data_IF_584698094660
#
_entry.id   IF_584698094660
#
_cell.length_a   1.000
_cell.length_b   1.000
_cell.length_c   1.000
_cell.angle_alpha   90.00
_cell.angle_beta   90.00
_cell.angle_gamma   90.00
#
_symmetry.space_group_name_H-M   'P 1'
#
loop_
_entity.id
_entity.type
_entity.pdbx_description
1 polymer ?
#
# COMPACT_ATOMS: atom_id res chain seq x y z
N UNK A 1 5.67 -7.92 -53.38
CA UNK A 1 4.96 -7.43 -52.41
C UNK A 1 5.09 -8.46 -51.11
N UNK A 2 5.24 -7.87 -50.66
CA UNK A 2 5.20 -8.82 -49.12
C UNK A 2 5.97 -7.67 -47.96
N UNK A 3 5.09 -7.03 -46.92
CA UNK A 3 5.59 -6.57 -46.45
C UNK A 3 6.35 -7.26 -44.58
N UNK A 4 7.53 -7.42 -45.06
CA UNK A 4 7.97 -7.60 -43.55
C UNK A 4 7.42 -7.33 -42.43
N UNK A 5 6.52 -7.53 -41.28
CA UNK A 5 6.07 -6.94 -40.21
C UNK A 5 7.23 -7.04 -39.53
N UNK A 6 8.06 -5.90 -39.17
CA UNK A 6 9.10 -6.26 -37.85
C UNK A 6 7.77 -5.37 -37.10
N UNK A 7 7.74 -6.44 -35.94
CA UNK A 7 6.99 -6.58 -34.82
C UNK A 7 7.81 -5.93 -34.00
N UNK A 8 7.67 -4.73 -33.32
CA UNK A 8 8.51 -4.13 -32.58
C UNK A 8 7.53 -4.91 -31.16
N UNK A 9 8.49 -5.57 -30.59
CA UNK A 9 8.44 -5.90 -28.89
C UNK A 9 8.50 -4.83 -28.22
N UNK A 10 7.06 -3.80 -27.93
CA UNK A 10 7.03 -2.98 -26.92
C UNK A 10 7.08 -3.55 -25.23
N UNK A 11 8.49 -4.09 -24.79
CA UNK A 11 8.69 -4.38 -23.68
C UNK A 11 8.56 -3.05 -22.34
N UNK A 12 6.98 -2.37 -22.59
CA UNK A 12 6.60 -2.11 -21.49
C UNK A 12 6.55 -3.08 -20.45
N UNK A 13 7.18 -2.96 -19.96
CA UNK A 13 6.50 -3.80 -18.52
C UNK A 13 5.54 -2.80 -18.00
N UNK A 14 4.46 -3.65 -18.11
CA UNK A 14 3.13 -3.29 -17.81
C UNK A 14 3.35 -2.75 -15.97
N UNK A 15 3.61 -1.59 -15.39
CA UNK A 15 3.57 -1.06 -14.34
C UNK A 15 1.92 -1.25 -14.05
N UNK A 16 1.39 -2.24 -14.20
CA UNK A 16 -0.07 -2.00 -13.57
C UNK A 16 -0.20 -1.10 -12.35
N UNK A 17 -0.67 0.71 -12.90
CA UNK A 17 -0.98 1.51 -11.72
C UNK A 17 -2.01 0.84 -10.79
N UNK A 18 -1.61 0.02 -9.69
CA UNK A 18 -2.22 0.10 -8.59
C UNK A 18 -3.62 0.85 -8.25
N UNK A 19 -4.30 0.69 -9.10
CA UNK A 19 -5.56 2.11 -8.77
C UNK A 19 -6.41 1.78 -7.33
N UNK A 20 -6.16 2.44 -6.29
CA UNK A 20 -6.56 2.71 -5.71
C UNK A 20 -8.06 3.25 -5.32
N UNK A 21 -9.27 3.24 -5.20
CA UNK A 21 -10.23 3.95 -5.03
C UNK A 21 -10.51 5.14 -3.77
N UNK A 22 -9.46 6.17 -4.10
CA UNK A 22 -9.42 6.78 -3.11
C UNK A 22 -10.65 7.43 -2.23
N UNK A 23 -12.06 7.36 -3.27
CA UNK A 23 -13.42 7.37 -2.69
C UNK A 23 -13.99 6.74 -1.20
N UNK A 24 -13.44 4.99 -1.58
CA UNK A 24 -13.50 3.87 -1.32
C UNK A 24 -12.69 4.39 0.10
N UNK A 25 -11.23 4.64 0.12
CA UNK A 25 -10.44 4.82 1.28
C UNK A 25 -10.91 5.79 1.88
N UNK A 26 -11.72 6.97 1.43
CA UNK A 26 -11.84 8.15 2.40
C UNK A 26 -12.90 7.74 3.47
N UNK A 27 -13.82 7.16 2.57
CA UNK A 27 -15.01 6.92 2.91
C UNK A 27 -14.79 6.00 4.11
N UNK A 28 -13.92 4.79 3.84
CA UNK A 28 -13.23 3.69 5.31
C UNK A 28 -13.03 4.11 6.37
N UNK A 29 -11.81 5.40 5.95
CA UNK A 29 -11.35 5.89 6.95
C UNK A 29 -12.00 6.90 7.95
N UNK A 30 -12.97 7.70 7.65
CA UNK A 30 -14.23 8.49 7.91
C UNK A 30 -14.98 7.89 9.06
N UNK A 31 -15.68 6.24 8.45
CA UNK A 31 -16.29 5.51 9.73
C UNK A 31 -15.90 4.58 10.08
N UNK A 32 -14.46 4.45 9.86
CA UNK A 32 -13.80 3.28 10.38
C UNK A 32 -14.37 1.92 9.78
N UNK A 33 -14.81 1.65 8.44
CA UNK A 33 -15.16 0.67 8.40
C UNK A 33 -13.98 -0.34 7.76
N UNK A 34 -13.43 -1.10 8.49
CA UNK A 34 -12.05 -2.24 8.42
C UNK A 34 -12.40 -2.95 6.99
N UNK A 35 -13.74 -3.07 6.17
CA UNK A 35 -13.63 -4.08 5.13
C UNK A 35 -13.62 -3.14 4.05
N UNK A 36 -14.33 -2.24 3.79
CA UNK A 36 -13.88 -0.74 2.58
C UNK A 36 -12.22 -0.35 2.65
N UNK A 37 -11.48 0.13 3.55
CA UNK A 37 -9.98 0.13 4.27
C UNK A 37 -9.39 -1.42 3.60
N UNK A 38 -9.82 -2.63 3.87
CA UNK A 38 -8.71 -3.82 4.09
C UNK A 38 -9.42 -3.96 2.04
N UNK A 39 -10.19 -3.86 1.53
CA UNK A 39 -10.10 -3.70 0.14
C UNK A 39 -9.61 -3.18 -0.63
N UNK A 40 -9.09 -1.95 -0.41
CA UNK A 40 -8.28 -0.65 -0.90
C UNK A 40 -6.91 -1.29 -0.85
N UNK A 41 -6.65 -1.69 0.38
CA UNK A 41 -5.39 -1.91 0.86
C UNK A 41 -4.78 -3.36 0.67
N UNK A 42 -6.01 -4.09 0.30
CA UNK A 42 -5.15 -5.65 -0.46
C UNK A 42 -5.17 -5.34 -1.61
N UNK A 43 -5.55 -4.48 -2.57
CA UNK A 43 -5.11 -4.23 -3.70
C UNK A 43 -3.66 -3.33 -3.83
N UNK A 44 -2.98 -2.31 -2.71
CA UNK A 44 -2.39 -1.83 -2.87
C UNK A 44 -0.90 -3.14 -2.14
N UNK A 45 -0.94 -4.22 -1.62
CA UNK A 45 -0.56 -4.79 -1.61
C UNK A 45 0.15 -6.30 -2.39
N UNK A 46 -1.16 -6.09 -3.13
CA UNK A 46 -1.45 -7.66 -4.17
C UNK A 46 0.35 -8.38 -4.94
N UNK A 47 0.88 -7.44 -5.28
CA UNK A 47 2.07 -7.44 -6.32
C UNK A 47 3.56 -6.69 -5.34
N UNK A 48 3.42 -6.70 -4.12
CA UNK A 48 4.60 -6.23 -3.10
C UNK A 48 5.04 -7.34 -2.54
N UNK A 49 6.28 -8.38 -3.57
CA UNK A 49 6.89 -9.21 -2.26
C UNK A 49 7.88 -8.58 -1.72
N UNK A 50 8.46 -9.41 -0.90
CA UNK A 50 9.71 -8.52 -0.11
C UNK A 50 11.00 -8.85 -0.81
N UNK A 51 11.72 -7.97 -0.77
CA UNK A 51 12.96 -8.39 -1.43
C UNK A 51 14.20 -7.80 -0.31
N UNK A 52 14.68 -8.65 0.24
CA UNK A 52 15.68 -8.86 1.59
C UNK A 52 16.73 -8.44 0.81
N UNK A 53 17.55 -6.96 1.66
CA UNK A 53 19.10 -6.92 1.69
C UNK A 53 19.54 -7.00 2.93
N UNK A 54 20.56 -6.88 2.85
CA UNK A 54 22.36 -6.88 3.96
C UNK A 54 21.32 -5.43 5.18
N UNK A 55 20.58 -4.91 4.58
CA UNK A 55 20.17 -3.79 5.48
C UNK A 55 19.01 -3.45 6.34
N UNK A 56 17.83 -4.54 5.13
CA UNK A 56 16.73 -4.48 5.41
C UNK A 56 16.30 -5.93 4.72
N UNK A 57 16.65 -7.02 5.96
CA UNK A 57 16.21 -8.63 6.19
C UNK A 57 14.89 -9.33 5.92
N UNK A 58 14.26 -8.30 6.34
CA UNK A 58 12.72 -8.65 5.92
C UNK A 58 11.97 -8.68 4.37
N UNK A 59 12.75 -6.95 4.00
CA UNK A 59 12.34 -7.16 2.72
C UNK A 59 11.40 -6.34 1.95
N UNK A 60 10.66 -5.47 3.11
CA UNK A 60 9.61 -4.79 2.56
C UNK A 60 9.25 -3.32 3.16
N UNK A 61 10.39 -2.70 3.09
CA UNK A 61 10.78 -0.99 2.95
C UNK A 61 10.29 -0.46 1.87
N UNK A 62 10.83 -0.95 0.99
CA UNK A 62 10.07 -0.17 0.07
C UNK A 62 9.01 -0.25 -0.56
N UNK A 63 8.29 -1.48 0.20
CA UNK A 63 6.87 -1.87 -0.12
C UNK A 63 6.41 -0.82 0.42
N UNK A 64 6.24 -0.03 2.04
CA UNK A 64 5.58 0.68 2.67
C UNK A 64 5.87 1.96 2.05
N UNK A 65 6.59 2.28 1.43
CA UNK A 65 7.06 3.46 0.63
C UNK A 65 6.00 3.44 -0.72
N UNK A 66 6.00 2.37 -1.23
CA UNK A 66 5.37 2.99 -2.31
C UNK A 66 3.83 2.98 -1.98
N UNK A 67 3.12 1.84 -0.55
CA UNK A 67 2.14 1.87 -0.44
C UNK A 67 1.81 3.60 -0.05
N UNK A 68 2.28 4.03 0.89
CA UNK A 68 2.48 5.32 1.50
C UNK A 68 2.08 6.41 0.29
N UNK A 69 3.30 5.95 -0.56
CA UNK A 69 3.28 7.05 -1.91
C UNK A 69 1.60 7.12 -2.74
N UNK A 70 0.97 5.58 -2.76
CA UNK A 70 0.16 5.40 -3.58
C UNK A 70 -1.18 5.93 -3.00
N UNK A 71 -1.53 6.39 -1.24
CA UNK A 71 -2.31 6.56 -0.23
C UNK A 71 -2.21 8.08 -0.52
N UNK A 72 -1.24 8.70 -0.30
CA UNK A 72 -0.54 10.28 -0.71
C UNK A 72 -1.31 10.72 -2.19
N UNK A 73 -1.30 10.14 -3.07
CA UNK A 73 -1.20 10.59 -4.11
C UNK A 73 -3.37 10.57 -4.40
N UNK A 74 -3.99 10.15 -3.10
CA UNK A 74 -5.31 10.78 -3.34
C UNK A 74 -5.62 11.68 -2.49
N UNK A 75 -6.33 12.89 -3.38
CA UNK A 75 -6.29 14.17 -2.93
C UNK A 75 -6.50 14.77 -1.25
N UNK A 76 -5.77 15.34 -0.39
CA UNK A 76 -6.23 15.44 0.63
C UNK A 76 -6.09 14.07 1.97
N UNK A 77 -5.30 12.97 1.68
CA UNK A 77 -5.21 12.30 2.20
C UNK A 77 -3.38 12.35 2.57
N UNK A 78 -2.94 12.60 4.08
CA UNK A 78 -1.52 12.38 4.15
C UNK A 78 -1.28 10.63 4.61
N UNK A 79 -0.21 10.86 4.29
CA UNK A 79 0.00 8.94 4.68
C UNK A 79 1.26 8.90 5.22
N UNK A 80 2.05 8.16 5.94
CA UNK A 80 3.78 7.94 7.02
C UNK A 80 3.68 6.93 7.56
N UNK A 81 5.00 6.50 7.13
CA UNK A 81 5.52 4.84 7.83
C UNK A 81 5.21 5.36 9.20
N UNK A 82 4.47 4.91 9.95
CA UNK A 82 4.74 5.23 11.64
C UNK A 82 6.17 4.19 11.96
N UNK A 83 5.69 3.32 11.73
CA UNK A 83 6.93 2.14 11.95
C UNK A 83 7.10 0.90 11.22
N UNK A 84 8.48 0.48 10.83
CA UNK A 84 8.54 -1.19 9.99
C UNK A 84 8.78 -2.21 10.65
N UNK A 85 8.32 -2.83 10.77
CA UNK A 85 7.71 -3.96 11.35
C UNK A 85 7.86 -4.46 12.98
N UNK A 86 7.64 -3.52 13.49
CA UNK A 86 7.96 -2.62 14.69
C UNK A 86 6.67 -3.30 16.26
N UNK A 87 5.36 -4.32 15.49
CA UNK A 87 4.74 -4.65 16.24
C UNK A 87 5.28 -6.16 16.46
N UNK A 88 5.64 -7.02 17.57
CA UNK A 88 5.68 -8.21 18.10
C UNK A 88 4.47 -9.24 17.97
N UNK A 89 4.41 -9.09 16.97
CA UNK A 89 3.21 -10.34 16.18
C UNK A 89 3.61 -11.10 15.52
N UNK A 90 2.85 -12.67 15.00
CA UNK A 90 3.60 -13.68 14.47
C UNK A 90 2.31 -14.10 13.21
N UNK A 91 2.54 -12.84 11.82
CA UNK A 91 3.93 -11.97 11.67
C UNK A 91 4.17 -11.08 12.06
N UNK A 92 5.11 -10.04 12.50
CA UNK A 92 5.48 -8.78 12.71
C UNK A 92 4.56 -8.10 11.77
N UNK A 93 3.80 -6.63 12.31
CA UNK A 93 2.97 -5.67 11.51
C UNK A 93 3.87 -4.32 11.87
N UNK A 94 3.51 -3.74 10.71
CA UNK A 94 4.10 -2.43 10.34
C UNK A 94 3.00 -1.24 10.44
N UNK A 95 3.41 -0.26 10.69
CA UNK A 95 2.24 0.62 10.92
C UNK A 95 2.26 1.86 9.85
N UNK A 96 0.98 2.70 9.07
CA UNK A 96 1.27 3.31 8.22
C UNK A 96 0.02 4.23 9.14
N UNK A 97 0.52 5.83 9.40
CA UNK A 97 -0.35 7.09 9.98
C UNK A 97 -1.04 7.15 8.30
N UNK A 98 -2.48 7.86 8.97
CA UNK A 98 -3.21 8.16 7.69
C UNK A 98 -3.78 9.52 8.64
N UNK A 99 -3.45 10.40 7.44
CA UNK A 99 -4.20 12.09 8.39
C UNK A 99 -4.98 12.58 7.15
N UNK A 100 -6.18 13.17 7.54
CA UNK A 100 -7.07 14.12 6.67
C UNK A 100 -7.89 14.79 7.64
N UNK A 101 -8.41 16.19 6.59
CA UNK A 101 -9.53 16.75 7.24
C UNK A 101 -11.01 15.91 6.57
N UNK A 102 -11.91 16.11 7.48
CA UNK A 102 -12.99 15.73 6.79
C UNK A 102 -14.23 17.06 7.46
N UNK A 103 -14.33 17.84 6.56
CA UNK A 103 -15.74 19.13 6.75
C UNK A 103 -14.96 20.19 8.02
N UNK A 104 -13.21 20.26 8.24
CA UNK A 104 -12.96 20.96 9.30
C UNK A 104 -12.84 19.88 10.58
N UNK A 105 -12.95 18.61 10.39
CA UNK A 105 -12.79 17.56 11.65
C UNK A 105 -11.19 16.66 10.87
N UNK A 106 -10.81 16.95 11.82
CA UNK A 106 -9.35 16.07 11.22
C UNK A 106 -9.25 14.76 11.62
N UNK A 107 -9.03 14.02 11.14
CA UNK A 107 -9.33 12.27 11.56
C UNK A 107 -7.60 11.93 11.42
N UNK A 108 -7.44 11.00 12.35
CA UNK A 108 -6.07 10.69 12.25
C UNK A 108 -6.32 8.90 12.34
N UNK A 109 -5.87 7.77 11.29
CA UNK A 109 -5.63 6.20 11.77
C UNK A 109 -4.47 6.47 11.78
N UNK A 110 -4.66 4.40 12.19
CA UNK A 110 -2.76 3.83 12.01
C UNK A 110 -3.82 2.61 11.49
N UNK A 111 -2.75 2.17 10.15
CA UNK A 111 -3.32 1.09 9.41
C UNK A 111 -1.99 -0.48 9.61
N UNK A 112 -2.59 -1.13 10.27
CA UNK A 112 -1.47 -2.11 10.30
C UNK A 112 -1.46 -3.14 9.58
N UNK A 113 -0.42 -3.76 9.17
CA UNK A 113 -0.10 -4.10 8.12
C UNK A 113 0.80 -5.49 8.34
N UNK A 114 0.15 -6.73 8.29
CA UNK A 114 1.48 -7.91 8.07
C UNK A 114 2.54 -7.89 7.37
N UNK A 115 3.65 -7.87 7.96
CA UNK A 115 4.74 -7.88 7.42
C UNK A 115 6.15 -9.13 7.74
N UNK A 116 5.42 -10.35 7.10
CA UNK A 116 6.20 -11.55 7.15
C UNK A 116 7.29 -11.10 6.05
N UNK A 117 9.11 -12.00 6.55
CA UNK A 117 9.97 -12.02 5.95
C UNK A 117 9.88 -12.69 4.60
N UNK A 118 8.85 -13.79 3.99
CA UNK A 118 9.23 -14.66 3.21
C UNK A 118 7.67 -14.27 2.14
N UNK A 119 6.46 -13.69 2.69
CA UNK A 119 5.09 -13.45 2.01
C UNK A 119 4.68 -12.10 1.80
N UNK A 120 4.22 -11.64 0.69
CA UNK A 120 3.71 -10.22 0.64
C UNK A 120 2.99 -9.62 1.53
N UNK A 121 2.90 -8.37 2.56
CA UNK A 121 2.24 -7.67 2.73
C UNK A 121 0.55 -8.07 2.45
N UNK A 122 0.28 -7.52 4.08
CA UNK A 122 -1.53 -7.74 4.15
C UNK A 122 -1.72 -6.92 4.99
N UNK A 123 -3.24 -6.26 4.79
CA UNK A 123 -3.79 -5.42 5.87
C UNK A 123 -4.06 -6.01 6.85
N UNK A 124 -3.89 -5.58 8.22
CA UNK A 124 -4.07 -6.75 9.28
C UNK A 124 -5.45 -5.71 10.09
N UNK A 125 -5.23 -4.64 10.21
CA UNK A 125 -6.50 -3.84 11.14
C UNK A 125 -6.63 -2.68 10.93
N UNK A 126 -7.04 -1.81 11.43
CA UNK A 126 -6.83 -0.14 11.82
C UNK A 126 -7.35 0.14 13.54
N UNK A 127 -6.69 1.20 14.03
CA UNK A 127 -7.16 1.48 15.24
C UNK A 127 -7.26 2.92 15.24
#
# INVERSE_FOLDING_TARGET
MLPFFISVCDDSVRNEVIEVNCGNLKTGLIIKDQEKIGIEMNKLTENLPPDPTKNDPIGHSENLTIITQSIHSCDGLEAEIFCYACVETNPPQSEITIQMDSAGVKIERIIDISTPSDKILKFSGIH
#
